data_IF_778420194310
#
_entry.id   IF_778420194310
#
_cell.length_a   1.000
_cell.length_b   1.000
_cell.length_c   1.000
_cell.angle_alpha   90.00
_cell.angle_beta   90.00
_cell.angle_gamma   90.00
#
_symmetry.space_group_name_H-M   'P 1'
#
loop_
_entity.id
_entity.type
_entity.pdbx_description
1 polymer ?
#
# COMPACT_ATOMS: atom_id res chain seq x y z
N UNK A 1 -21.46 2.62 -10.02
CA UNK A 1 -19.68 2.37 -9.64
C UNK A 1 -19.09 3.53 -10.10
N UNK A 2 -18.90 4.70 -9.76
CA UNK A 2 -18.00 5.73 -9.96
C UNK A 2 -17.88 6.29 -8.25
N UNK A 3 -16.89 5.81 -7.73
CA UNK A 3 -16.67 6.27 -6.12
C UNK A 3 -15.13 7.04 -6.44
N UNK A 4 -14.31 6.57 -7.21
CA UNK A 4 -13.22 7.14 -7.92
C UNK A 4 -13.21 7.46 -9.73
N UNK A 5 -12.88 8.36 -10.22
CA UNK A 5 -12.56 8.76 -11.34
C UNK A 5 -11.79 7.75 -12.36
N UNK A 6 -11.01 7.18 -11.70
CA UNK A 6 -10.45 6.15 -12.68
C UNK A 6 -10.75 5.48 -13.43
N UNK A 7 -10.37 5.35 -14.79
CA UNK A 7 -10.55 4.39 -16.12
C UNK A 7 -9.30 4.02 -16.51
N UNK A 8 -9.60 2.69 -16.77
CA UNK A 8 -9.00 1.88 -17.38
C UNK A 8 -7.76 2.30 -18.30
N UNK A 9 -8.47 3.48 -19.08
CA UNK A 9 -7.92 3.99 -20.24
C UNK A 9 -6.60 5.07 -19.94
N UNK A 10 -6.74 5.33 -18.42
CA UNK A 10 -5.78 6.37 -18.01
C UNK A 10 -5.15 5.85 -17.45
N UNK A 11 -5.68 4.56 -16.63
CA UNK A 11 -4.13 3.39 -15.81
C UNK A 11 -3.38 2.91 -17.01
N UNK A 12 -3.81 2.58 -18.06
CA UNK A 12 -3.25 1.64 -19.34
C UNK A 12 -1.89 2.07 -19.57
N UNK A 13 -1.11 3.46 -19.30
CA UNK A 13 0.31 3.78 -19.54
C UNK A 13 0.66 3.72 -18.13
N UNK A 14 0.60 3.55 -17.17
CA UNK A 14 1.06 3.84 -15.84
C UNK A 14 1.86 2.76 -15.54
N UNK A 15 2.75 2.36 -14.75
CA UNK A 15 3.70 1.56 -14.79
C UNK A 15 3.25 0.35 -13.47
N UNK A 16 3.47 -0.88 -13.93
CA UNK A 16 3.09 -2.19 -12.79
C UNK A 16 3.71 -1.68 -11.74
N UNK A 17 3.02 -2.55 -10.46
CA UNK A 17 3.73 -2.11 -9.00
C UNK A 17 4.68 -2.73 -8.97
N UNK A 18 5.24 -3.94 -9.78
CA UNK A 18 6.89 -4.87 -9.74
C UNK A 18 7.60 -4.02 -10.27
N UNK A 19 7.08 -2.56 -11.29
CA UNK A 19 8.54 -1.71 -11.66
C UNK A 19 8.58 -0.90 -11.10
N UNK A 20 8.02 -0.81 -9.65
CA UNK A 20 7.97 0.72 -8.81
C UNK A 20 7.85 0.49 -7.76
N UNK A 21 7.83 -1.03 -7.37
CA UNK A 21 8.11 -1.65 -6.03
C UNK A 21 9.45 -1.16 -5.07
N UNK A 22 10.49 -1.51 -5.61
CA UNK A 22 11.42 -0.89 -5.17
C UNK A 22 11.69 0.88 -4.41
N UNK A 23 11.22 1.62 -5.49
CA UNK A 23 10.97 2.82 -4.89
C UNK A 23 10.02 3.47 -3.78
N UNK A 24 9.42 2.50 -4.09
CA UNK A 24 8.28 2.69 -2.93
C UNK A 24 8.49 2.33 -2.11
N UNK A 25 9.22 1.10 -1.66
CA UNK A 25 9.75 0.49 -0.21
C UNK A 25 11.03 1.01 -0.07
N UNK A 26 11.77 1.57 -0.57
CA UNK A 26 12.59 3.08 0.01
C UNK A 26 11.80 4.10 0.31
N UNK A 27 10.83 4.54 0.29
CA UNK A 27 9.82 5.48 0.31
C UNK A 27 9.77 5.05 1.64
N UNK A 28 9.01 4.03 2.13
CA UNK A 28 8.67 3.92 3.63
C UNK A 28 9.03 3.38 4.50
N UNK A 29 10.72 2.92 4.07
CA UNK A 29 12.03 2.71 4.84
C UNK A 29 11.73 3.39 6.31
N UNK A 30 11.84 2.67 7.34
CA UNK A 30 11.45 3.12 8.37
C UNK A 30 10.79 3.78 8.95
N UNK A 31 9.32 4.14 8.15
CA UNK A 31 8.60 5.29 8.36
C UNK A 31 7.61 4.71 9.35
N UNK A 32 7.10 5.47 10.00
CA UNK A 32 5.68 4.99 10.60
C UNK A 32 4.15 5.26 9.21
N UNK A 33 3.85 4.06 8.88
CA UNK A 33 2.72 3.97 8.29
C UNK A 33 1.02 4.28 9.16
N UNK A 34 0.46 5.39 9.03
CA UNK A 34 -0.46 5.92 9.53
C UNK A 34 -2.05 6.22 8.53
N UNK A 35 -2.35 4.87 8.30
CA UNK A 35 -3.58 4.48 7.26
C UNK A 35 -4.89 4.58 8.00
N UNK A 36 -5.65 4.91 7.53
CA UNK A 36 -7.25 5.40 7.43
C UNK A 36 -7.83 3.35 7.08
N UNK A 37 -8.23 2.58 8.28
CA UNK A 37 -8.99 1.02 7.42
C UNK A 37 -7.43 0.34 7.44
N UNK A 38 -6.29 0.31 7.94
CA UNK A 38 -5.25 -0.22 7.75
C UNK A 38 -5.26 -1.85 7.14
N UNK A 39 -6.07 -2.56 7.70
CA UNK A 39 -6.12 -3.93 7.35
C UNK A 39 -6.20 -4.10 5.55
N UNK A 40 -7.39 -3.08 5.09
CA UNK A 40 -7.51 -3.56 3.45
C UNK A 40 -5.94 -2.75 2.96
N UNK A 41 -5.68 -1.19 2.72
CA UNK A 41 -3.66 -1.34 2.02
C UNK A 41 -3.48 -2.12 2.82
N UNK A 42 -3.35 -2.32 4.22
CA UNK A 42 -1.89 -3.76 4.24
C UNK A 42 -1.88 -4.80 3.60
N UNK A 43 -3.27 -5.24 3.73
CA UNK A 43 -3.89 -6.83 2.69
C UNK A 43 -3.55 -6.51 1.70
N UNK A 44 -3.91 -5.56 0.51
CA UNK A 44 -3.77 -5.38 -0.21
C UNK A 44 -2.06 -5.05 -1.09
N UNK A 45 -0.88 -4.52 -0.21
CA UNK A 45 0.27 -4.81 -0.35
C UNK A 45 0.86 -5.84 -0.06
N UNK A 46 0.15 -6.53 1.17
CA UNK A 46 1.38 -7.89 1.04
C UNK A 46 0.87 -8.91 -0.36
N UNK A 47 -0.57 -8.55 -0.42
CA UNK A 47 -0.61 -9.30 -1.97
C UNK A 47 0.21 -8.91 -3.00
N UNK A 48 0.08 -7.73 -3.42
CA UNK A 48 1.25 -7.63 -4.40
C UNK A 48 2.76 -7.68 -4.28
N UNK A 49 3.21 -7.41 -2.55
CA UNK A 49 4.06 -8.18 -2.51
C UNK A 49 5.03 -9.25 -2.45
N UNK A 50 3.68 -10.40 -2.38
CA UNK A 50 4.28 -11.86 -2.61
C UNK A 50 4.06 -12.24 -3.16
N UNK A 51 3.28 -11.47 -4.63
CA UNK A 51 3.34 -11.94 -6.01
C UNK A 51 4.96 -11.74 -6.83
N UNK A 52 5.99 -10.96 -6.60
CA UNK A 52 6.85 -10.42 -6.77
C UNK A 52 7.98 -10.92 -5.58
N UNK A 53 7.81 -11.72 -4.62
CA UNK A 53 8.87 -12.79 -3.85
C UNK A 53 9.31 -11.56 -2.95
N UNK A 54 8.63 -10.74 -2.35
CA UNK A 54 9.35 -9.79 -1.63
C UNK A 54 8.57 -10.37 0.02
N UNK A 55 8.82 -9.78 1.05
CA UNK A 55 8.17 -10.14 2.64
C UNK A 55 7.03 -8.87 2.49
N UNK A 56 6.68 -9.39 3.57
CA UNK A 56 5.11 -8.67 3.95
C UNK A 56 5.63 -7.27 4.48
N UNK A 57 4.30 -6.29 4.61
CA UNK A 57 4.86 -4.94 4.26
C UNK A 57 5.60 -4.19 5.96
N UNK A 58 5.20 -4.63 6.68
CA UNK A 58 5.73 -4.41 7.97
C UNK A 58 7.45 -4.91 8.47
N UNK A 59 7.86 -5.70 7.33
CA UNK A 59 9.50 -5.14 7.15
C UNK A 59 10.13 -4.45 6.65
N UNK A 60 9.67 -3.88 6.13
CA UNK A 60 9.80 -2.40 5.68
C UNK A 60 9.14 -1.08 6.24
N UNK A 61 9.02 -1.11 7.34
CA UNK A 61 8.29 0.15 7.73
C UNK A 61 8.66 -0.33 9.37
N UNK A 62 8.55 1.59 9.87
CA UNK A 62 8.71 0.73 11.49
C UNK A 62 7.50 0.37 12.19
N UNK A 63 6.63 1.16 11.69
CA UNK A 63 5.02 0.90 12.60
C UNK A 63 3.61 1.15 11.62
N UNK A 64 2.85 0.31 11.93
CA UNK A 64 1.76 0.50 10.64
C UNK A 64 0.70 0.74 12.24
N UNK A 65 -0.45 1.84 11.66
CA UNK A 65 -0.89 2.78 12.73
C UNK A 65 -2.41 2.93 11.79
N UNK A 66 -4.08 2.15 12.99
CA UNK A 66 -4.97 2.41 12.35
C UNK A 66 -5.56 3.29 12.76
N UNK A 67 -5.47 4.55 11.84
CA UNK A 67 -6.41 5.53 12.13
C UNK A 67 -8.38 5.78 12.40
N UNK A 68 -8.93 4.89 12.03
CA UNK A 68 -10.12 4.18 11.92
C UNK A 68 -10.17 3.42 13.83
N UNK A 69 -9.14 2.71 13.96
CA UNK A 69 -9.53 2.22 15.39
C UNK A 69 -8.72 3.30 16.40
N UNK A 70 -8.29 4.36 15.81
CA UNK A 70 -7.93 5.54 16.89
C UNK A 70 -9.31 6.46 16.82
N UNK A 71 -10.50 6.44 16.10
CA UNK A 71 -11.11 7.44 15.74
C UNK A 71 -12.49 6.75 16.76
N UNK A 72 -12.23 5.56 16.81
CA UNK A 72 -13.30 4.94 17.73
C UNK A 72 -13.06 4.83 19.29
N UNK A 73 -12.14 5.34 19.65
CA UNK A 73 -11.47 5.04 20.94
C UNK A 73 -12.30 6.58 21.69
#
# INVERSE_FOLDING_TARGET
>A
MQVHGLTTEFLQDKPRFHEISKEFLNFINDAELIIHNAPFDVGFLNHELSLINLKTLDKYCAAITDTLKLAKE
#
